data_IF_327204693799
#
_entry.id   IF_327204693799
#
_cell.length_a   1.000
_cell.length_b   1.000
_cell.length_c   1.000
_cell.angle_alpha   90.00
_cell.angle_beta   90.00
_cell.angle_gamma   90.00
#
_symmetry.space_group_name_H-M   'P 1'
#
loop_
_entity.id
_entity.type
_entity.pdbx_description
1 polymer ?
#
# COMPACT_ATOMS: atom_id res chain seq x y z
N UNK A 1 -1.67 -91.59 -6.86
CA UNK A 1 -1.00 -91.27 -5.80
C UNK A 1 0.19 -90.32 -6.56
N UNK A 2 0.02 -88.55 -5.98
CA UNK A 2 1.13 -87.57 -6.92
C UNK A 2 0.45 -86.63 -7.05
N UNK A 3 -0.72 -85.61 -6.44
CA UNK A 3 -0.81 -84.54 -6.68
C UNK A 3 0.44 -83.61 -6.91
N UNK A 4 0.42 -82.57 -7.50
CA UNK A 4 1.71 -81.20 -7.89
C UNK A 4 0.74 -80.52 -7.80
N UNK A 5 1.35 -79.71 -6.93
CA UNK A 5 0.79 -78.31 -6.54
C UNK A 5 1.81 -77.05 -7.26
N UNK A 6 1.39 -76.45 -7.95
CA UNK A 6 2.24 -75.13 -8.54
C UNK A 6 1.86 -73.98 -7.84
N UNK A 7 2.61 -73.59 -7.90
CA UNK A 7 2.74 -71.92 -6.75
C UNK A 7 3.31 -70.73 -7.62
N UNK A 8 2.04 -69.79 -7.23
CA UNK A 8 2.00 -68.51 -7.89
C UNK A 8 2.91 -67.26 -7.52
N UNK A 9 4.31 -67.27 -8.19
CA UNK A 9 5.04 -66.02 -7.80
C UNK A 9 4.10 -64.84 -7.89
N UNK A 10 4.05 -63.81 -6.78
CA UNK A 10 3.59 -61.96 -7.22
C UNK A 10 4.91 -61.23 -7.26
N UNK A 11 4.78 -61.01 -8.03
CA UNK A 11 6.08 -59.69 -8.28
C UNK A 11 5.15 -58.15 -7.73
N UNK A 12 5.35 -58.12 -6.59
CA UNK A 12 5.43 -56.47 -5.96
C UNK A 12 6.08 -55.50 -6.51
N UNK A 13 5.71 -54.65 -7.29
CA UNK A 13 6.72 -53.31 -7.85
C UNK A 13 6.25 -52.24 -7.19
N UNK A 14 7.54 -51.93 -6.39
CA UNK A 14 7.36 -50.76 -5.98
C UNK A 14 7.42 -49.63 -7.07
N UNK A 15 6.26 -49.38 -6.62
CA UNK A 15 6.31 -47.41 -7.37
C UNK A 15 6.98 -46.76 -6.51
N UNK A 16 8.21 -45.77 -7.48
CA UNK A 16 8.36 -44.57 -6.62
C UNK A 16 7.36 -43.35 -6.25
N UNK A 17 7.41 -42.76 -5.56
CA UNK A 17 6.41 -41.82 -5.00
C UNK A 17 6.56 -40.59 -5.24
N UNK A 18 6.10 -40.49 -6.92
CA UNK A 18 6.41 -39.43 -7.76
C UNK A 18 6.08 -38.21 -6.77
N UNK A 19 7.08 -37.57 -6.33
CA UNK A 19 6.58 -36.14 -5.70
C UNK A 19 5.82 -35.14 -6.29
N UNK A 20 4.64 -34.88 -5.99
CA UNK A 20 3.76 -34.05 -6.93
C UNK A 20 4.00 -32.66 -6.98
N UNK A 21 4.78 -32.19 -8.49
CA UNK A 21 5.49 -31.01 -8.37
C UNK A 21 3.79 -30.05 -8.68
N UNK A 22 3.94 -29.83 -7.80
CA UNK A 22 2.42 -29.04 -7.11
C UNK A 22 3.15 -27.60 -8.06
N UNK A 23 1.77 -26.57 -8.80
CA UNK A 23 2.00 -25.74 -9.70
C UNK A 23 2.79 -25.52 -11.21
N UNK A 24 1.58 -24.27 -11.40
CA UNK A 24 1.38 -23.75 -13.24
C UNK A 24 2.70 -23.65 -13.57
N UNK A 25 2.55 -23.37 -15.00
CA UNK A 25 3.45 -22.93 -15.89
C UNK A 25 3.90 -21.83 -15.09
N UNK A 26 3.26 -21.21 -14.61
CA UNK A 26 3.38 -19.37 -13.91
C UNK A 26 4.19 -20.03 -12.81
N UNK A 27 4.09 -20.39 -11.47
CA UNK A 27 4.62 -20.56 -10.20
C UNK A 27 5.53 -20.87 -10.48
N UNK A 28 5.73 -22.22 -11.12
CA UNK A 28 7.51 -22.23 -11.57
C UNK A 28 8.33 -21.72 -12.05
N UNK A 29 7.77 -20.45 -13.15
CA UNK A 29 8.77 -19.85 -13.67
C UNK A 29 9.05 -18.46 -12.69
N UNK A 30 8.13 -18.14 -12.12
CA UNK A 30 8.26 -17.45 -10.78
C UNK A 30 9.37 -17.72 -9.49
N UNK A 31 8.84 -19.16 -9.62
CA UNK A 31 9.91 -19.43 -8.18
C UNK A 31 11.38 -19.95 -8.58
N UNK A 32 11.70 -19.96 -9.96
CA UNK A 32 12.79 -20.05 -10.69
C UNK A 32 13.41 -19.17 -10.96
N UNK A 33 12.93 -17.85 -10.93
CA UNK A 33 13.36 -16.57 -11.41
C UNK A 33 14.15 -15.91 -10.02
N UNK A 34 13.35 -16.25 -8.91
CA UNK A 34 13.27 -15.60 -7.60
C UNK A 34 14.62 -16.38 -7.10
N UNK A 35 14.53 -18.09 -7.25
CA UNK A 35 15.78 -18.87 -7.09
C UNK A 35 16.94 -18.04 -7.38
N UNK A 36 17.10 -17.82 -8.46
CA UNK A 36 18.57 -16.85 -9.35
C UNK A 36 18.59 -15.75 -8.63
N UNK A 37 17.38 -14.87 -7.90
CA UNK A 37 17.84 -13.72 -8.04
C UNK A 37 18.60 -13.53 -6.13
N UNK A 38 18.09 -14.80 -5.78
CA UNK A 38 18.08 -15.22 -4.57
C UNK A 38 19.00 -16.16 -3.89
N UNK A 39 20.10 -16.79 -4.46
CA UNK A 39 21.21 -17.77 -4.54
C UNK A 39 21.68 -18.34 -3.43
N UNK A 40 21.21 -17.40 -2.12
CA UNK A 40 21.55 -18.20 -0.79
C UNK A 40 20.07 -18.28 -0.04
N UNK A 41 18.74 -17.95 -0.26
CA UNK A 41 17.50 -18.45 0.59
C UNK A 41 16.97 -19.95 -0.64
N UNK A 42 16.50 -20.35 1.08
CA UNK A 42 16.00 -21.34 0.57
C UNK A 42 13.94 -21.07 -0.34
N UNK A 43 13.75 -21.39 -1.42
CA UNK A 43 12.46 -20.70 -1.86
C UNK A 43 11.56 -22.28 -2.10
N UNK A 44 10.22 -21.81 -1.85
CA UNK A 44 9.06 -22.85 -2.08
C UNK A 44 7.86 -22.61 -2.17
N UNK A 45 6.96 -23.11 -3.10
CA UNK A 45 5.69 -23.23 -2.82
C UNK A 45 4.89 -23.40 -1.80
N UNK A 46 4.64 -22.02 -1.44
CA UNK A 46 3.11 -22.63 -0.19
C UNK A 46 2.61 -23.98 -0.18
N UNK A 47 2.17 -24.58 0.31
CA UNK A 47 1.22 -25.72 0.30
C UNK A 47 -0.44 -25.21 0.24
N UNK A 48 -0.71 -25.42 -0.53
CA UNK A 48 -2.08 -25.38 -1.00
C UNK A 48 -2.39 -23.77 -1.27
N UNK A 49 -1.72 -23.08 -1.70
CA UNK A 49 -1.68 -21.49 -2.07
C UNK A 49 -0.11 -21.65 -2.78
N UNK A 50 -0.93 -21.85 -4.06
CA UNK A 50 0.35 -22.23 -5.33
C UNK A 50 1.06 -20.97 -5.53
N UNK A 51 -0.03 -19.73 -5.56
CA UNK A 51 0.74 -18.10 -5.86
C UNK A 51 1.57 -17.43 -4.29
N UNK A 52 1.88 -18.34 -3.46
CA UNK A 52 2.65 -17.82 -2.68
C UNK A 52 3.77 -18.74 -2.04
N UNK A 53 5.21 -17.70 -2.42
CA UNK A 53 6.34 -18.30 -2.32
C UNK A 53 6.75 -17.86 -1.04
N UNK A 54 7.28 -18.96 -0.18
CA UNK A 54 8.12 -19.17 0.90
C UNK A 54 9.58 -18.55 0.83
N UNK A 55 10.29 -18.06 1.23
CA UNK A 55 11.65 -17.81 1.96
C UNK A 55 12.14 -18.05 3.17
N UNK A 56 13.28 -18.86 2.82
CA UNK A 56 14.01 -19.00 4.46
C UNK A 56 15.53 -19.20 4.34
N UNK A 57 16.42 -18.01 4.98
CA UNK A 57 17.45 -18.30 4.90
C UNK A 57 18.39 -17.15 3.92
N UNK A 58 19.09 -16.97 4.27
CA UNK A 58 20.03 -15.53 3.07
C UNK A 58 19.76 -14.35 4.55
N UNK A 59 19.37 -13.06 3.41
CA UNK A 59 19.33 -12.12 4.26
C UNK A 59 17.71 -12.13 4.92
N UNK A 60 17.62 -12.71 4.80
CA UNK A 60 15.87 -13.34 5.16
C UNK A 60 15.51 -14.20 6.34
N UNK A 61 15.26 -14.28 7.41
CA UNK A 61 14.48 -14.74 8.84
C UNK A 61 13.72 -15.83 8.03
N UNK A 62 12.34 -15.65 7.81
CA UNK A 62 11.52 -16.08 7.19
C UNK A 62 10.50 -15.06 6.15
N UNK A 63 10.14 -15.22 4.95
CA UNK A 63 9.06 -14.23 4.22
C UNK A 63 8.33 -15.08 3.56
N UNK A 64 6.88 -14.38 2.74
CA UNK A 64 6.18 -14.53 1.91
C UNK A 64 6.40 -13.64 0.67
N UNK A 65 6.39 -14.29 -0.46
CA UNK A 65 6.01 -13.52 -1.77
C UNK A 65 5.36 -13.76 -2.29
N UNK A 66 3.65 -12.86 -2.59
CA UNK A 66 2.48 -13.20 -2.49
C UNK A 66 2.62 -12.84 -4.48
N UNK A 67 2.23 -13.70 -5.14
CA UNK A 67 2.05 -13.81 -6.42
C UNK A 67 0.85 -13.19 -7.45
N UNK A 68 -0.47 -13.47 -6.14
CA UNK A 68 -1.64 -13.19 -7.23
C UNK A 68 -1.66 -11.62 -8.11
N UNK A 69 -1.37 -10.51 -7.90
CA UNK A 69 -1.61 -9.66 -8.42
C UNK A 69 -0.44 -9.56 -9.76
N UNK A 70 0.52 -10.20 -9.77
CA UNK A 70 1.28 -10.46 -10.78
C UNK A 70 0.72 -11.41 -11.85
N UNK A 71 0.32 -12.21 -10.99
CA UNK A 71 -0.87 -13.56 -12.29
C UNK A 71 -1.62 -12.69 -12.73
N UNK A 72 -2.63 -12.50 -11.89
CA UNK A 72 -3.96 -10.94 -12.40
C UNK A 72 -3.46 -10.63 -13.47
N UNK A 73 -2.48 -9.43 -13.18
CA UNK A 73 -2.08 -8.56 -14.50
C UNK A 73 -1.53 -9.62 -15.53
N UNK A 74 -0.65 -10.69 -15.50
CA UNK A 74 -0.10 -11.93 -16.74
C UNK A 74 -1.55 -11.94 -17.22
N UNK A 75 -2.88 -12.49 -16.56
CA UNK A 75 -3.79 -12.86 -17.35
C UNK A 75 -4.42 -11.92 -18.03
N UNK A 76 -4.52 -10.56 -17.61
CA UNK A 76 -5.11 -9.95 -18.77
C UNK A 76 -4.53 -8.94 -19.66
N UNK A 77 -2.97 -8.96 -19.90
CA UNK A 77 -1.48 -8.15 -20.35
C UNK A 77 -0.93 -9.61 -21.76
N UNK A 78 0.04 -9.02 -22.81
CA UNK A 78 0.38 -9.47 -23.73
C UNK A 78 1.81 -10.19 -22.87
N UNK A 79 2.14 -11.38 -24.25
CA UNK A 79 3.08 -11.99 -23.43
C UNK A 79 4.52 -11.15 -23.48
N UNK A 80 4.79 -10.69 -23.78
CA UNK A 80 5.81 -9.17 -23.61
C UNK A 80 5.59 -8.23 -22.74
N UNK A 81 4.49 -7.88 -22.28
CA UNK A 81 4.00 -7.51 -21.20
C UNK A 81 4.00 -8.28 -19.95
N UNK A 82 3.71 -8.88 -19.84
CA UNK A 82 4.27 -10.09 -18.42
C UNK A 82 5.40 -10.35 -18.27
N UNK A 83 6.29 -10.79 -19.37
CA UNK A 83 7.67 -11.11 -19.15
C UNK A 83 8.10 -10.06 -18.44
N UNK A 84 8.16 -9.00 -19.00
CA UNK A 84 8.83 -7.51 -18.69
C UNK A 84 8.17 -7.31 -16.87
N UNK A 85 6.87 -7.34 -16.89
CA UNK A 85 6.44 -7.27 -15.44
C UNK A 85 7.12 -8.32 -14.15
N UNK A 86 6.99 -9.34 -14.98
CA UNK A 86 7.70 -10.88 -13.99
C UNK A 86 9.23 -10.42 -13.44
N UNK A 87 10.07 -9.73 -14.63
CA UNK A 87 11.15 -9.53 -14.37
C UNK A 87 11.36 -8.19 -13.55
N UNK A 88 10.94 -7.32 -13.79
CA UNK A 88 10.28 -5.59 -12.94
C UNK A 88 10.22 -6.55 -11.50
N UNK A 89 8.67 -7.02 -11.50
CA UNK A 89 8.55 -7.74 -9.89
C UNK A 89 9.52 -8.64 -9.00
N UNK A 90 10.20 -9.49 -10.08
CA UNK A 90 11.91 -10.22 -8.91
C UNK A 90 13.03 -8.99 -8.51
N UNK A 91 12.98 -7.78 -9.47
CA UNK A 91 13.88 -7.01 -9.70
C UNK A 91 13.50 -6.02 -8.32
N UNK A 92 12.39 -5.39 -8.14
CA UNK A 92 12.24 -4.66 -7.12
C UNK A 92 12.18 -5.43 -5.71
N UNK A 93 11.48 -6.96 -5.79
CA UNK A 93 11.27 -7.55 -4.74
C UNK A 93 12.83 -7.92 -3.88
N UNK A 94 13.55 -8.27 -4.63
CA UNK A 94 15.26 -9.00 -4.54
C UNK A 94 16.01 -7.53 -4.58
N UNK A 95 15.94 -7.07 -4.61
CA UNK A 95 16.90 -5.40 -4.80
C UNK A 95 16.98 -5.14 -3.47
N UNK A 96 18.05 -5.25 -2.76
CA UNK A 96 17.98 -4.59 -1.30
C UNK A 96 17.82 -3.02 -1.29
N UNK A 97 16.42 -2.57 -0.80
CA UNK A 97 16.30 -1.26 -0.46
C UNK A 97 17.46 -0.48 0.44
N UNK A 98 17.47 0.57 -0.14
CA UNK A 98 18.58 1.65 0.46
C UNK A 98 17.49 1.99 1.84
N UNK A 99 18.65 2.15 3.33
CA UNK A 99 18.20 2.73 4.56
C UNK A 99 17.92 4.02 4.22
N UNK A 100 16.42 4.17 4.62
CA UNK A 100 15.98 5.46 5.03
C UNK A 100 17.17 6.91 4.89
N UNK A 101 16.64 7.86 4.53
CA UNK A 101 17.09 9.11 4.81
C UNK A 101 16.46 10.37 5.16
N UNK A 102 17.37 10.94 5.90
CA UNK A 102 16.76 12.56 6.34
C UNK A 102 15.56 13.47 5.11
N UNK A 103 16.48 13.41 4.35
CA UNK A 103 15.75 13.66 2.77
C UNK A 103 14.81 13.23 2.48
N UNK A 104 14.91 12.00 2.51
CA UNK A 104 13.35 11.03 1.68
C UNK A 104 12.40 11.16 2.65
N UNK A 105 12.18 11.67 3.87
CA UNK A 105 11.01 11.68 4.70
C UNK A 105 9.92 12.42 3.83
N UNK A 106 8.81 12.45 4.25
CA UNK A 106 7.81 12.45 3.68
C UNK A 106 6.40 12.70 4.50
N UNK A 107 5.28 13.17 4.54
CA UNK A 107 3.95 13.11 5.27
C UNK A 107 2.98 12.33 4.18
N UNK A 108 2.47 11.38 4.51
CA UNK A 108 0.98 10.87 3.55
C UNK A 108 0.21 10.54 4.88
N UNK A 109 -1.23 11.08 3.82
CA UNK A 109 -2.05 10.81 4.25
C UNK A 109 -2.90 9.48 5.09
N UNK A 110 -3.43 8.83 5.35
CA UNK A 110 -4.75 7.67 5.53
C UNK A 110 -5.58 7.46 6.13
N UNK A 111 -6.76 6.91 6.06
CA UNK A 111 -7.55 6.29 7.10
C UNK A 111 -7.78 5.40 8.31
N UNK A 112 -8.18 5.56 8.61
CA UNK A 112 -8.24 4.35 9.89
C UNK A 112 -8.00 3.05 9.30
N UNK A 113 -8.51 2.15 8.30
CA UNK A 113 -8.34 0.92 7.93
C UNK A 113 -6.90 0.97 7.73
N UNK A 114 -6.53 1.56 7.16
CA UNK A 114 -4.69 1.49 6.78
C UNK A 114 -4.01 1.72 8.12
N UNK A 115 -4.58 2.43 9.27
CA UNK A 115 -3.95 2.77 10.66
C UNK A 115 -3.92 1.29 11.32
N UNK A 116 -4.72 0.50 11.16
CA UNK A 116 -5.95 -0.74 11.40
C UNK A 116 -4.78 -1.92 11.11
N UNK A 117 -4.95 -1.87 9.85
CA UNK A 117 -3.85 -2.92 9.00
C UNK A 117 -2.21 -3.01 9.30
N UNK A 118 -1.64 -1.57 9.19
CA UNK A 118 -0.34 -1.51 10.20
C UNK A 118 0.07 -1.88 11.10
N UNK A 119 -1.14 -1.41 12.07
CA UNK A 119 -0.81 -2.18 13.65
C UNK A 119 -1.25 -3.41 14.05
N UNK A 120 -1.83 -4.12 12.86
CA UNK A 120 -2.19 -5.38 13.30
C UNK A 120 -1.18 -6.49 11.84
N UNK A 121 -0.15 -5.86 10.98
CA UNK A 121 0.25 -6.41 10.32
C UNK A 121 1.46 -6.16 10.54
N UNK A 122 1.99 -4.87 10.85
CA UNK A 122 3.46 -5.03 11.01
C UNK A 122 3.94 -4.91 12.56
N UNK A 123 3.78 -5.49 13.37
CA UNK A 123 4.47 -5.98 14.85
C UNK A 123 5.32 -5.36 14.53
N UNK A 124 5.76 -3.79 15.82
CA UNK A 124 7.10 -3.25 16.11
C UNK A 124 7.61 -4.37 17.37
N UNK A 125 8.48 -3.90 17.41
CA UNK A 125 9.01 -4.76 18.69
C UNK A 125 8.07 -4.15 19.93
N UNK A 126 8.11 -4.95 21.00
CA UNK A 126 7.30 -4.55 22.14
C UNK A 126 7.62 -3.48 22.67
N UNK A 127 7.16 -2.98 22.76
CA UNK A 127 7.27 -0.89 22.71
C UNK A 127 8.14 0.03 21.74
N UNK A 128 7.81 -0.14 20.41
CA UNK A 128 8.25 0.46 19.61
C UNK A 128 7.16 1.13 18.52
N UNK A 129 6.61 2.33 17.92
CA UNK A 129 5.74 2.43 16.98
C UNK A 129 6.20 1.91 15.72
N UNK A 130 5.41 0.84 15.35
CA UNK A 130 5.86 0.75 13.68
C UNK A 130 5.36 1.50 12.55
N UNK A 131 4.48 2.52 12.92
CA UNK A 131 4.35 3.75 11.95
C UNK A 131 4.23 4.85 13.02
N UNK A 132 5.21 6.00 12.68
CA UNK A 132 4.41 7.26 13.59
C UNK A 132 3.62 8.15 12.72
N UNK A 133 2.89 8.46 13.30
CA UNK A 133 1.39 8.72 12.84
C UNK A 133 0.66 10.01 14.01
N UNK A 134 -0.74 10.89 12.88
CA UNK A 134 -1.48 11.92 14.18
C UNK A 134 -2.52 11.42 12.95
N UNK A 135 -3.82 11.96 14.12
CA UNK A 135 -4.59 12.11 13.83
C UNK A 135 -4.95 13.86 13.12
N UNK A 136 -5.34 13.82 12.08
CA UNK A 136 -5.77 15.82 11.38
C UNK A 136 -7.14 15.31 11.33
N UNK A 137 -8.39 14.42 11.73
CA UNK A 137 -9.71 14.70 11.41
C UNK A 137 -10.09 13.57 11.90
N UNK A 138 -11.38 13.24 11.54
CA UNK A 138 -12.63 11.72 12.07
C UNK A 138 -11.89 10.77 11.35
N UNK A 139 -11.33 9.61 11.90
CA UNK A 139 -11.10 8.50 10.59
C UNK A 139 -10.03 8.90 9.93
N UNK A 140 -9.53 9.92 10.16
CA UNK A 140 -8.26 10.73 9.16
C UNK A 140 -6.76 10.85 9.87
N UNK A 141 -5.52 10.28 8.92
CA UNK A 141 -4.49 10.38 9.99
C UNK A 141 -3.07 10.59 9.34
N UNK A 142 -2.24 11.36 9.58
CA UNK A 142 -1.52 11.86 8.93
C UNK A 142 -0.29 10.52 9.43
N UNK A 143 1.02 10.06 8.03
CA UNK A 143 1.75 9.05 8.61
C UNK A 143 3.39 9.83 8.18
N UNK A 144 4.13 9.36 9.27
CA UNK A 144 5.69 9.87 8.93
C UNK A 144 6.23 8.88 7.24
N UNK A 145 6.50 8.71 6.50
CA UNK A 145 6.73 8.21 5.42
C UNK A 145 8.46 8.24 5.14
N UNK A 146 8.88 7.52 4.32
CA UNK A 146 10.17 7.67 3.34
C UNK A 146 9.63 7.66 2.09
N UNK A 147 10.57 8.45 0.94
CA UNK A 147 10.47 8.27 -0.56
C UNK A 147 11.57 8.17 -1.23
N UNK A 148 12.34 6.92 -1.22
CA UNK A 148 13.21 6.53 -2.37
C UNK A 148 12.83 5.96 -3.77
N UNK A 149 14.04 6.12 -4.60
CA UNK A 149 13.53 5.94 -5.84
C UNK A 149 12.61 4.36 -6.04
N UNK A 150 13.07 3.27 -5.53
CA UNK A 150 12.67 2.48 -5.43
C UNK A 150 11.48 1.55 -4.21
N UNK A 151 11.24 2.70 -3.29
CA UNK A 151 10.38 2.36 -2.12
C UNK A 151 9.91 3.43 -1.69
N UNK A 152 8.74 3.70 -1.30
CA UNK A 152 7.93 4.16 -0.59
C UNK A 152 7.22 3.40 0.62
N UNK A 153 7.98 3.59 2.01
CA UNK A 153 7.16 2.82 3.07
C UNK A 153 6.78 4.05 4.49
N UNK A 154 6.17 3.43 5.59
CA UNK A 154 5.90 4.34 6.29
C UNK A 154 7.21 4.12 7.50
N UNK A 155 7.71 5.06 8.68
CA UNK A 155 8.53 5.53 9.36
C UNK A 155 8.33 5.28 10.55
N UNK A 156 9.13 4.14 11.54
CA UNK A 156 8.72 3.63 12.74
C UNK A 156 9.74 4.32 13.54
N UNK A 157 9.32 4.05 15.01
CA UNK A 157 10.59 4.01 16.05
C UNK A 157 11.99 3.77 15.81
N UNK A 158 12.45 2.66 14.58
CA UNK A 158 13.52 1.89 14.93
C UNK A 158 13.92 2.78 13.66
N UNK A 159 13.50 3.10 12.42
CA UNK A 159 13.91 3.67 11.31
C UNK A 159 14.18 5.06 11.71
N UNK A 160 13.61 6.22 12.85
CA UNK A 160 13.98 7.19 13.54
C UNK A 160 15.43 7.23 14.64
N UNK A 161 15.29 6.05 15.06
CA UNK A 161 16.63 5.92 16.04
C UNK A 161 17.74 5.93 14.79
N UNK A 162 17.85 4.78 13.91
CA UNK A 162 19.04 4.66 12.52
C UNK A 162 19.18 5.82 12.26
N UNK A 163 18.35 6.85 11.69
CA UNK A 163 18.61 8.23 11.06
C UNK A 163 19.17 9.26 12.30
N UNK A 164 19.06 8.80 13.54
CA UNK A 164 19.57 9.65 14.86
C UNK A 164 17.91 10.85 15.12
N UNK A 165 17.33 10.81 14.58
CA UNK A 165 16.14 11.81 14.83
C UNK A 165 14.89 11.91 15.90
N UNK A 166 14.73 12.65 16.79
CA UNK A 166 13.28 12.62 17.49
C UNK A 166 12.19 12.69 16.49
N UNK A 167 11.25 12.09 16.95
CA UNK A 167 9.97 12.05 16.71
C UNK A 167 9.36 13.57 15.90
N UNK A 168 9.61 14.76 16.91
CA UNK A 168 9.42 16.23 16.31
C UNK A 168 10.59 16.22 15.67
N UNK A 169 11.69 16.22 15.07
CA UNK A 169 12.76 16.69 14.46
C UNK A 169 11.87 16.16 12.78
N UNK A 170 11.73 14.73 12.95
CA UNK A 170 11.38 13.78 11.39
C UNK A 170 10.18 14.75 11.21
N UNK A 171 9.12 15.06 12.14
CA UNK A 171 7.87 15.04 11.40
C UNK A 171 8.12 16.62 11.06
N UNK A 172 8.34 17.41 11.92
CA UNK A 172 8.96 19.17 11.27
C UNK A 172 9.77 18.65 9.89
N UNK A 173 10.54 18.02 9.23
CA UNK A 173 11.12 18.42 8.18
C UNK A 173 10.69 17.39 7.27
N UNK A 174 9.73 16.24 7.87
CA UNK A 174 8.57 15.68 6.87
C UNK A 174 7.74 16.66 6.19
N UNK A 175 7.18 17.29 7.50
CA UNK A 175 6.03 18.57 7.09
C UNK A 175 6.55 19.54 5.66
N UNK A 176 7.89 19.91 6.25
CA UNK A 176 8.00 21.05 5.36
C UNK A 176 8.54 20.41 3.64
N UNK A 177 9.38 19.18 4.11
CA UNK A 177 9.76 18.62 2.23
C UNK A 177 8.45 18.47 1.80
N UNK A 178 7.51 17.74 2.48
CA UNK A 178 6.59 17.44 1.80
C UNK A 178 5.58 18.94 1.22
N UNK A 179 5.22 20.06 2.31
CA UNK A 179 4.68 21.17 1.45
C UNK A 179 5.36 21.37 0.70
N UNK A 180 6.89 21.33 0.66
CA UNK A 180 7.31 21.90 -0.50
C UNK A 180 7.42 21.58 -2.47
N UNK A 181 6.85 19.90 -2.31
CA UNK A 181 6.22 20.09 -3.45
C UNK A 181 4.73 19.32 -3.68
N UNK A 182 3.95 20.28 -2.71
CA UNK A 182 2.59 20.13 -2.94
C UNK A 182 1.92 21.49 -3.83
N UNK A 183 0.90 21.20 -4.70
CA UNK A 183 0.66 22.69 -5.15
C UNK A 183 -0.34 23.67 -4.26
N UNK A 184 -0.96 25.00 -4.35
CA UNK A 184 -1.22 25.81 -3.63
C UNK A 184 -2.76 25.46 -3.38
N UNK A 185 -3.20 25.47 -2.41
CA UNK A 185 -5.04 25.22 -2.04
C UNK A 185 -5.23 26.46 -3.22
N UNK A 186 -6.49 26.12 -3.55
CA UNK A 186 -7.03 27.11 -4.56
C UNK A 186 -7.56 27.98 -4.13
N UNK A 187 -7.89 29.56 -4.51
CA UNK A 187 -8.60 30.93 -3.53
C UNK A 187 -10.21 30.57 -3.87
N UNK A 188 -10.63 31.13 -2.63
CA UNK A 188 -12.31 31.04 -2.46
C UNK A 188 -13.09 31.45 -3.86
N UNK A 189 -12.87 32.61 -4.89
CA UNK A 189 -12.98 32.85 -6.34
C UNK A 189 -12.89 31.72 -7.11
N UNK A 190 -11.51 30.54 -7.24
CA UNK A 190 -11.82 29.48 -7.82
C UNK A 190 -13.07 28.71 -7.78
N UNK A 191 -13.34 28.51 -6.27
CA UNK A 191 -14.06 27.86 -5.47
C UNK A 191 -15.84 27.83 -6.05
N UNK A 192 -15.94 29.15 -6.37
CA UNK A 192 -17.39 29.97 -6.30
C UNK A 192 -17.57 29.99 -8.01
N UNK A 193 -16.26 29.58 -8.79
CA UNK A 193 -16.88 28.57 -10.24
C UNK A 193 -17.11 27.49 -10.36
N UNK A 194 -16.98 26.91 -9.18
CA UNK A 194 -17.24 24.87 -9.48
C UNK A 194 -16.33 24.25 -8.49
N UNK A 195 -16.37 22.79 -8.48
CA UNK A 195 -15.10 22.10 -7.62
C UNK A 195 -13.74 22.58 -8.51
N UNK A 196 -12.80 22.28 -7.67
CA UNK A 196 -11.84 22.29 -8.12
C UNK A 196 -10.53 20.91 -7.88
N UNK A 197 -10.50 19.97 -9.16
CA UNK A 197 -9.56 19.03 -8.80
C UNK A 197 -8.29 19.16 -8.81
N UNK A 198 -7.55 18.87 -8.40
CA UNK A 198 -5.95 18.61 -8.21
C UNK A 198 -5.67 17.19 -8.34
N UNK A 199 -4.82 17.03 -9.49
CA UNK A 199 -4.11 16.26 -10.14
C UNK A 199 -2.75 16.62 -10.18
N UNK A 200 -2.47 15.22 -9.39
CA UNK A 200 -0.68 15.37 -9.77
C UNK A 200 0.19 13.92 -9.23
N UNK A 201 1.39 14.25 -8.93
CA UNK A 201 2.44 13.11 -8.85
C UNK A 201 2.29 12.95 -7.18
N UNK A 202 1.87 11.85 -7.09
CA UNK A 202 1.71 11.49 -5.29
C UNK A 202 1.49 12.70 -4.34
N UNK A 203 1.57 12.00 -3.29
CA UNK A 203 0.77 12.54 -1.91
C UNK A 203 -0.09 13.48 -1.97
N UNK A 204 -0.60 14.08 -2.98
CA UNK A 204 -2.00 15.45 -3.00
C UNK A 204 -2.85 15.31 -1.92
N UNK A 205 -3.18 14.07 -1.24
CA UNK A 205 -3.97 13.72 -0.19
C UNK A 205 -2.99 14.49 1.48
N UNK A 206 -1.86 14.76 0.83
CA UNK A 206 -1.02 15.36 2.49
C UNK A 206 -1.58 17.12 2.49
N UNK A 207 -2.15 17.54 1.33
CA UNK A 207 -2.71 18.95 1.35
C UNK A 207 -3.67 19.41 2.61
N UNK A 208 -4.31 17.53 2.81
CA UNK A 208 -5.21 18.40 4.37
C UNK A 208 -4.41 17.89 5.25
N UNK A 209 -3.19 18.10 5.51
CA UNK A 209 -2.20 18.13 7.14
C UNK A 209 -2.55 19.70 7.37
N UNK A 210 -2.14 20.45 6.27
CA UNK A 210 -2.21 22.55 6.66
C UNK A 210 -3.52 22.73 6.87
N UNK A 211 -3.81 22.30 8.55
CA UNK A 211 -5.23 22.76 8.86
C UNK A 211 -5.34 24.01 8.83
N UNK A 212 -4.39 25.40 9.38
CA UNK A 212 -4.30 26.66 9.34
C UNK A 212 -4.97 27.48 7.77
N UNK A 213 -4.40 26.60 6.75
CA UNK A 213 -4.64 27.19 5.46
C UNK A 213 -6.12 26.68 4.98
N UNK A 214 -6.17 25.63 5.51
CA UNK A 214 -8.26 25.05 4.91
C UNK A 214 -8.99 26.20 5.97
N UNK A 215 -8.16 26.14 7.16
CA UNK A 215 -8.96 27.30 8.36
C UNK A 215 -9.32 28.33 7.52
N UNK A 216 -8.57 29.07 6.94
CA UNK A 216 -8.25 30.32 5.88
C UNK A 216 -9.83 30.65 4.93
N UNK A 217 -9.18 29.05 4.42
CA UNK A 217 -10.12 28.80 3.02
C UNK A 217 -11.40 29.01 3.54
N UNK A 218 -12.04 28.14 4.52
CA UNK A 218 -13.38 27.92 4.95
C UNK A 218 -13.69 29.14 5.25
N UNK A 219 -12.93 29.92 5.60
CA UNK A 219 -13.77 30.86 6.39
C UNK A 219 -14.23 32.40 5.21
N UNK A 220 -13.69 31.99 4.50
CA UNK A 220 -13.65 32.51 2.81
C UNK A 220 -14.75 32.02 1.82
N UNK A 221 -14.86 31.03 2.18
CA UNK A 221 -16.16 29.83 1.46
C UNK A 221 -17.30 29.82 2.05
N UNK A 222 -16.97 29.52 3.26
CA UNK A 222 -18.43 29.00 4.33
C UNK A 222 -18.89 27.38 4.78
N UNK A 223 -19.99 27.24 5.46
CA UNK A 223 -19.49 25.68 5.76
C UNK A 223 -19.77 24.55 5.18
N UNK A 224 -20.03 24.90 3.87
CA UNK A 224 -20.29 24.20 2.75
C UNK A 224 -19.29 23.72 1.75
N UNK A 225 -17.71 24.17 2.14
CA UNK A 225 -16.98 23.93 1.57
C UNK A 225 -16.33 22.26 2.39
N UNK A 226 -16.01 21.37 0.80
CA UNK A 226 -16.07 19.67 1.05
C UNK A 226 -14.73 19.69 0.51
N UNK A 227 -13.69 18.46 1.04
CA UNK A 227 -12.61 17.71 0.34
C UNK A 227 -13.30 16.61 0.33
N UNK A 228 -12.75 15.66 -0.80
CA UNK A 228 -12.42 14.30 -0.83
C UNK A 228 -11.05 14.04 -1.61
N UNK A 229 -10.60 12.39 -0.97
CA UNK A 229 -9.51 12.64 -1.67
C UNK A 229 -9.27 10.87 -1.21
N UNK A 230 -9.94 10.49 -2.98
CA UNK A 230 -10.13 8.94 -3.06
C UNK A 230 -8.42 7.89 -3.53
N UNK A 231 -7.16 8.85 -3.94
CA UNK A 231 -6.28 8.60 -4.23
C UNK A 231 -5.01 9.07 -3.69
N UNK A 232 -3.78 8.75 -4.06
CA UNK A 232 -2.93 9.27 -3.60
C UNK A 232 -2.17 10.78 -4.79
N UNK A 233 -3.21 10.92 -5.87
CA UNK A 233 -3.25 11.82 -7.06
C UNK A 233 -4.22 12.39 -7.16
N UNK A 234 -5.49 12.25 -6.10
CA UNK A 234 -6.94 13.04 -6.47
C UNK A 234 -7.02 14.00 -5.07
N UNK A 235 -7.48 15.05 -5.23
CA UNK A 235 -7.97 15.79 -4.19
C UNK A 235 -9.26 16.66 -5.37
N UNK A 236 -10.50 16.68 -4.28
CA UNK A 236 -11.18 17.20 -4.87
C UNK A 236 -12.19 17.75 -4.02
N UNK A 237 -12.15 19.54 -4.30
CA UNK A 237 -12.16 20.55 -3.93
C UNK A 237 -13.88 21.24 -3.53
N UNK A 238 -14.48 21.69 -3.18
CA UNK A 238 -15.79 22.26 -3.87
C UNK A 238 -16.44 23.00 -2.81
N UNK A 239 -17.66 23.71 -3.00
CA UNK A 239 -18.57 24.29 -2.22
C UNK A 239 -19.74 23.36 -2.76
N UNK A 240 -20.72 22.72 -1.65
CA UNK A 240 -21.78 21.77 -1.73
C UNK A 240 -22.58 21.94 -0.35
N UNK A 241 -23.84 22.79 -1.03
CA UNK A 241 -24.74 22.50 0.54
C UNK A 241 -25.13 21.15 1.07
N UNK A 242 -25.64 21.17 2.12
CA UNK A 242 -26.38 20.03 2.16
C UNK A 242 -27.36 19.10 1.27
N UNK A 243 -28.08 18.15 0.74
CA UNK A 243 -28.70 17.85 -0.39
C UNK A 243 -28.47 16.64 -0.67
N UNK A 244 -29.69 15.97 -2.06
CA UNK A 244 -29.70 15.04 -2.62
C UNK A 244 -28.24 15.03 -3.68
N UNK A 245 -27.65 16.28 -3.88
CA UNK A 245 -26.48 16.31 -5.20
C UNK A 245 -25.56 16.12 -4.19
N UNK A 246 -25.20 16.21 -2.48
CA UNK A 246 -23.97 15.77 -1.77
C UNK A 246 -23.96 14.30 -1.72
N UNK A 247 -25.05 13.93 -1.21
CA UNK A 247 -25.64 12.69 -1.14
C UNK A 247 -24.84 11.98 -2.21
N UNK A 248 -25.63 12.29 -3.50
CA UNK A 248 -24.85 11.50 -4.54
C UNK A 248 -23.40 11.73 -4.90
N UNK A 249 -22.22 12.57 -4.32
CA UNK A 249 -21.10 13.20 -4.22
C UNK A 249 -20.28 11.97 -3.33
N UNK A 250 -21.16 11.90 -1.89
CA UNK A 250 -20.55 11.01 -1.17
C UNK A 250 -20.75 9.25 -1.49
N UNK A 251 -21.92 9.04 -2.38
CA UNK A 251 -21.64 7.75 -3.48
C UNK A 251 -20.47 7.93 -4.17
N UNK A 252 -20.55 9.01 -4.92
CA UNK A 252 -19.24 8.52 -5.89
C UNK A 252 -18.48 8.29 -5.17
N UNK A 253 -17.48 9.48 -4.22
CA UNK A 253 -16.15 8.89 -3.71
C UNK A 253 -15.82 8.06 -2.91
N UNK A 254 -17.31 7.34 -2.21
CA UNK A 254 -16.80 5.61 -1.62
C UNK A 254 -16.64 4.94 -3.31
N UNK A 255 -18.19 4.75 -4.06
CA UNK A 255 -17.94 3.82 -5.31
C UNK A 255 -15.86 3.78 -5.98
N UNK A 256 -15.62 5.33 -6.05
CA UNK A 256 -14.33 5.22 -6.85
C UNK A 256 -13.44 4.90 -5.89
N UNK A 257 -13.46 5.04 -4.36
CA UNK A 257 -12.43 4.57 -3.51
C UNK A 257 -12.39 2.86 -3.45
N UNK A 258 -13.56 2.03 -3.83
CA UNK A 258 -13.72 1.20 -3.80
C UNK A 258 -13.08 0.20 -5.09
N UNK A 259 -12.87 1.65 -5.96
CA UNK A 259 -12.02 0.63 -7.50
C UNK A 259 -10.65 1.10 -7.44
N UNK A 260 -10.06 1.95 -6.16
CA UNK A 260 -8.58 2.32 -6.34
C UNK A 260 -8.13 1.10 -5.27
N UNK A 261 -7.05 0.34 -5.69
CA UNK A 261 -5.97 -0.18 -5.48
C UNK A 261 -5.57 0.15 -4.39
N UNK A 262 -5.41 1.74 -4.14
CA UNK A 262 -4.92 2.39 -2.67
C UNK A 262 -5.76 3.49 -2.10
N UNK A 263 -7.03 3.23 -1.82
CA UNK A 263 -7.98 3.69 -1.72
C UNK A 263 -7.31 4.76 -0.20
N UNK A 264 -7.23 6.49 -0.41
CA UNK A 264 -6.88 6.97 0.78
C UNK A 264 -7.73 6.76 1.44
N UNK A 265 -9.06 7.44 1.38
CA UNK A 265 -10.62 7.26 2.31
C UNK A 265 -11.49 7.53 1.59
N UNK A 266 -13.04 6.88 1.63
CA UNK A 266 -13.77 7.23 1.38
C UNK A 266 -15.34 7.63 1.09
N UNK A 267 -14.22 8.44 2.20
CA UNK A 267 -15.65 10.01 2.87
C UNK A 267 -15.34 11.13 2.17
N UNK A 268 -16.13 12.20 2.41
CA UNK A 268 -16.35 13.75 2.22
C UNK A 268 -15.80 14.39 3.29
N UNK A 269 -14.86 14.91 3.36
CA UNK A 269 -14.67 16.18 5.06
C UNK A 269 -15.74 17.40 4.78
N UNK A 270 -15.87 17.77 5.60
CA UNK A 270 -15.71 19.04 6.11
C UNK A 270 -15.00 19.72 6.88
N UNK A 271 -14.34 20.72 7.39
CA UNK A 271 -13.53 20.94 8.17
C UNK A 271 -14.46 21.93 9.19
N UNK A 272 -14.23 21.29 10.33
CA UNK A 272 -15.47 21.86 11.69
C UNK A 272 -14.31 21.92 13.02
N UNK A 273 -13.93 23.50 13.29
CA UNK A 273 -13.32 23.62 14.29
C UNK A 273 -12.21 23.20 14.26
N UNK A 274 -11.37 23.52 13.17
CA UNK A 274 -9.96 23.13 12.99
C UNK A 274 -10.01 22.00 12.84
N UNK A 275 -10.36 20.67 12.36
CA UNK A 275 -10.52 19.63 12.43
C UNK A 275 -11.48 18.88 10.84
N UNK A 276 -10.68 18.22 10.39
CA UNK A 276 -11.75 17.23 9.29
C UNK A 276 -12.52 16.42 9.80
N UNK A 277 -14.16 16.30 9.92
CA UNK A 277 -14.85 15.61 10.38
C UNK A 277 -15.30 15.29 8.99
N UNK A 278 -16.10 13.93 9.00
CA UNK A 278 -16.97 13.06 8.55
C UNK A 278 -18.04 13.94 7.92
N UNK A 279 -18.60 14.05 6.58
CA UNK A 279 -19.79 14.73 6.24
C UNK A 279 -20.78 13.83 6.31
N UNK A 280 -21.39 14.21 7.08
CA UNK A 280 -23.15 13.51 7.81
C UNK A 280 -23.92 13.35 6.33
#
# INVERSE_FOLDING_TARGET
MRLILAALATLLFALPAAAQRSGTPFERDMLQRFSKALPGSQLNLKAGEPLVIRIKGGEWDEAEINLHRIDYYCSQSSEEECETAKSEFVRKLTTKTEDPTPESLRLVVRDQQYLDYITHNMPGKAGQDPAIHEPIGEGLYAFLAFDMPEAIGVIGDKSLGDMKLTRDQAWLRAHAQTRGILPALPKAEDLKRGPVVLEGEGYLPALLIDLPSWERLAIQTGPDLFVAATSDRLVVIGIMPEGEDFEGMKKAVADDCAQQERCVTPFVYRLRKGRWVIAD
#
